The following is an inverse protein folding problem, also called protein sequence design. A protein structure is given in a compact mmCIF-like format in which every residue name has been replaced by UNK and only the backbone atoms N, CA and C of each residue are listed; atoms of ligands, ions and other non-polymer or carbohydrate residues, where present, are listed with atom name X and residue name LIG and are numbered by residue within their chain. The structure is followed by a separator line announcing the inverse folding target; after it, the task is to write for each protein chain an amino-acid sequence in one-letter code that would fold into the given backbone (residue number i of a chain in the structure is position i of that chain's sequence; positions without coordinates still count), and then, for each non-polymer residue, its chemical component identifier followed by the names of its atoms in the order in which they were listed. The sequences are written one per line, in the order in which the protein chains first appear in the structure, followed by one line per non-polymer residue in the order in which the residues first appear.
data_IF_204648194639
#
_entry.id   IF_204648194639
#
_cell.length_a   1.000
_cell.length_b   1.000
_cell.length_c   1.000
_cell.angle_alpha   90.00
_cell.angle_beta   90.00
_cell.angle_gamma   90.00
#
_symmetry.space_group_name_H-M   'P 1'
#
loop_
_entity.id
_entity.type
_entity.pdbx_description
1 polymer ?
#
# COMPACT_ATOMS: atom_id res chain seq x y z
N UNK A 1 27.05 9.34 -2.22
CA UNK A 1 26.69 8.59 -1.48
C UNK A 1 26.27 7.96 -3.02
N UNK A 2 26.60 6.59 -3.59
CA UNK A 2 26.27 6.08 -4.56
C UNK A 2 24.52 5.12 -4.10
N UNK A 3 23.76 5.89 -4.45
CA UNK A 3 22.19 5.32 -4.18
C UNK A 3 22.36 4.36 -5.29
N UNK A 4 22.58 3.08 -4.43
CA UNK A 4 22.37 1.47 -4.61
C UNK A 4 21.59 1.11 -5.37
N UNK A 5 20.97 1.45 -6.92
CA UNK A 5 19.98 1.11 -8.00
C UNK A 5 20.11 -0.58 -7.22
N UNK A 6 19.03 -1.11 -6.94
CA UNK A 6 18.39 -2.93 -7.10
C UNK A 6 18.71 -3.29 -8.37
N UNK A 7 19.14 -3.87 -8.44
CA UNK A 7 19.10 -5.10 -9.66
C UNK A 7 18.15 -5.27 -10.10
N UNK A 8 17.50 -6.26 -11.43
CA UNK A 8 16.06 -6.55 -11.42
C UNK A 8 15.74 -8.23 -10.14
N UNK A 9 17.09 -8.86 -9.99
CA UNK A 9 16.85 -10.02 -9.29
C UNK A 9 16.57 -8.98 -8.24
N UNK A 10 17.46 -8.09 -7.83
CA UNK A 10 17.21 -7.82 -6.00
C UNK A 10 15.93 -7.02 -6.33
N UNK A 11 15.19 -6.66 -7.10
CA UNK A 11 13.82 -5.92 -6.98
C UNK A 11 12.37 -6.76 -6.97
N UNK A 12 12.75 -8.31 -7.63
CA UNK A 12 11.97 -9.02 -7.62
C UNK A 12 12.46 -9.49 -6.27
N UNK A 13 13.14 -9.51 -5.72
CA UNK A 13 13.57 -10.41 -4.49
C UNK A 13 12.58 -9.47 -3.30
N UNK A 14 12.83 -8.35 -3.03
CA UNK A 14 12.20 -7.01 -2.43
C UNK A 14 10.72 -7.09 -2.38
N UNK A 15 10.55 -7.41 -3.76
CA UNK A 15 8.35 -7.25 -4.21
C UNK A 15 7.89 -8.65 -3.71
N UNK A 16 8.93 -10.00 -3.83
CA UNK A 16 8.60 -10.98 -3.04
C UNK A 16 8.11 -11.09 -1.93
N UNK A 17 9.14 -10.10 -1.05
CA UNK A 17 9.52 -10.49 0.35
C UNK A 17 8.03 -9.45 1.02
N UNK A 18 7.69 -8.43 0.18
CA UNK A 18 7.19 -7.07 0.67
C UNK A 18 5.65 -8.02 0.55
N UNK A 19 5.70 -8.82 -0.50
CA UNK A 19 4.25 -9.43 -0.52
C UNK A 19 3.85 -10.23 -0.15
N UNK A 20 5.06 -11.51 0.58
CA UNK A 20 4.79 -12.45 1.59
C UNK A 20 4.64 -12.11 3.36
N UNK A 21 5.17 -10.45 3.51
CA UNK A 21 4.60 -10.26 4.14
C UNK A 21 3.60 -9.49 5.08
N UNK A 22 3.46 -8.82 3.54
CA UNK A 22 1.44 -8.05 3.60
C UNK A 22 0.74 -9.30 3.38
N UNK A 23 0.94 -10.57 2.95
CA UNK A 23 -0.35 -11.66 2.74
C UNK A 23 -0.49 -12.49 4.05
N UNK A 24 0.56 -12.02 4.38
CA UNK A 24 1.13 -13.21 6.11
C UNK A 24 0.22 -11.96 7.41
N UNK A 25 0.69 -10.84 7.11
CA UNK A 25 -0.15 -9.87 7.92
C UNK A 25 -1.63 -9.94 7.88
N UNK A 26 -2.10 -9.85 6.62
CA UNK A 26 -3.24 -9.99 6.53
C UNK A 26 -4.08 -11.94 6.57
N UNK A 27 -3.06 -12.56 6.58
CA UNK A 27 -3.58 -13.94 7.27
C UNK A 27 -3.87 -13.93 8.67
N UNK A 28 -2.65 -13.31 9.42
CA UNK A 28 -3.26 -13.37 10.92
C UNK A 28 -4.34 -12.33 11.55
N UNK A 29 -5.11 -11.54 10.32
CA UNK A 29 -6.22 -11.18 10.83
C UNK A 29 -7.09 -11.75 9.80
N UNK A 30 -7.33 -13.02 9.31
CA UNK A 30 -8.72 -14.26 8.92
C UNK A 30 -8.71 -13.65 7.71
N UNK A 31 -8.07 -12.58 6.84
CA UNK A 31 -8.27 -12.63 5.40
C UNK A 31 -7.39 -13.84 4.86
N UNK A 32 -8.19 -13.96 3.84
CA UNK A 32 -7.49 -14.66 2.42
C UNK A 32 -6.49 -13.81 1.62
N UNK A 33 -5.11 -13.84 1.46
CA UNK A 33 -4.45 -13.64 0.72
C UNK A 33 -3.10 -14.40 -0.20
N UNK A 34 -2.99 -14.17 -0.92
CA UNK A 34 -1.59 -14.94 -1.41
C UNK A 34 -0.57 -13.81 -2.05
N UNK A 35 0.74 -13.80 -2.02
CA UNK A 35 2.05 -12.90 -2.48
C UNK A 35 2.04 -12.64 -4.19
N UNK A 36 1.26 -13.54 -4.95
CA UNK A 36 0.74 -13.41 -6.11
C UNK A 36 -0.80 -12.45 -6.22
N UNK A 37 -0.99 -12.60 -5.63
CA UNK A 37 -2.39 -11.87 -5.42
C UNK A 37 -2.26 -10.08 -4.84
N UNK A 38 -1.55 -10.26 -3.64
CA UNK A 38 -1.17 -8.67 -3.62
C UNK A 38 -0.30 -8.23 -4.75
N UNK A 39 0.73 -8.72 -5.62
CA UNK A 39 1.61 -8.25 -6.52
C UNK A 39 0.33 -7.80 -7.74
N UNK A 40 0.02 -8.92 -7.66
CA UNK A 40 -1.29 -8.41 -9.08
C UNK A 40 -2.13 -7.30 -8.36
N UNK A 41 -2.24 -7.04 -7.38
CA UNK A 41 -3.61 -5.50 -7.25
C UNK A 41 -2.51 -4.15 -6.99
N UNK A 42 -1.07 -3.87 -7.34
CA UNK A 42 -0.08 -3.38 -6.87
C UNK A 42 0.34 -2.78 -8.54
N UNK A 43 -1.11 -1.29 -8.76
CA UNK A 43 -1.22 -0.51 -9.74
C UNK A 43 -1.54 -1.02 -11.24
N UNK A 44 -1.50 -0.70 -12.38
CA UNK A 44 -2.62 -0.63 -13.53
C UNK A 44 -1.11 -1.40 -14.15
N UNK A 45 0.16 -0.97 -14.11
CA UNK A 45 0.89 -1.53 -15.56
C UNK A 45 2.14 -2.76 -14.92
N UNK A 46 2.64 -3.23 -15.47
CA UNK A 46 3.39 -4.68 -14.75
C UNK A 46 5.14 -4.05 -14.18
N UNK A 47 5.42 -2.59 -14.34
CA UNK A 47 6.10 -2.40 -13.40
C UNK A 47 6.16 -1.85 -12.00
N UNK A 48 4.85 -1.01 -11.47
CA UNK A 48 4.20 -0.61 -10.56
C UNK A 48 4.66 -1.54 -9.35
N UNK A 49 4.22 -2.72 -9.59
CA UNK A 49 5.18 -3.41 -8.12
C UNK A 49 6.11 -3.29 -7.52
N UNK A 50 6.80 -3.38 -8.71
CA UNK A 50 9.03 -3.19 -8.68
C UNK A 50 8.97 -1.91 -8.01
N UNK A 51 8.43 -0.56 -8.32
CA UNK A 51 8.95 0.43 -8.36
C UNK A 51 8.94 1.21 -6.49
N UNK A 52 6.91 0.19 -6.53
CA UNK A 52 6.73 -0.02 -5.24
C UNK A 52 7.67 -0.34 -4.30
N UNK A 53 8.16 -1.72 -4.44
CA UNK A 53 9.42 -2.43 -3.44
C UNK A 53 10.62 -1.55 -3.83
N UNK A 54 11.34 -1.03 -4.72
CA UNK A 54 12.85 -0.41 -5.01
C UNK A 54 12.32 1.15 -3.83
N UNK A 55 11.30 1.91 -4.07
CA UNK A 55 10.99 3.00 -3.26
C UNK A 55 11.41 2.83 -1.93
N UNK A 56 10.26 1.78 -1.32
CA UNK A 56 10.39 1.11 0.14
C UNK A 56 11.68 0.51 0.74
N UNK A 57 12.40 -0.10 -0.05
CA UNK A 57 13.99 -0.07 0.04
C UNK A 57 15.03 1.31 0.40
N UNK A 58 14.57 2.30 -0.91
CA UNK A 58 15.67 3.54 -0.99
C UNK A 58 14.94 4.08 0.71
N UNK A 59 13.76 4.15 1.00
CA UNK A 59 13.26 5.00 2.08
C UNK A 59 13.63 3.55 3.70
N UNK A 60 14.03 3.00 3.24
CA UNK A 60 14.98 2.43 4.76
C UNK A 60 13.51 1.68 5.46
N UNK A 61 12.34 0.83 4.36
CA UNK A 61 11.14 0.44 5.14
C UNK A 61 11.72 -1.45 4.49
N UNK A 62 12.43 -1.54 3.97
CA UNK A 62 12.99 -2.47 3.52
C UNK A 62 14.47 -2.64 3.69
N UNK A 63 15.22 -3.57 3.99
CA UNK A 63 16.64 -3.94 4.24
C UNK A 63 17.05 -5.04 3.62
N UNK A 64 17.94 -4.96 2.93
CA UNK A 64 18.72 -6.42 2.22
C UNK A 64 19.70 -6.93 3.65
N UNK A 65 19.33 -7.95 3.67
CA UNK A 65 19.73 -9.39 4.96
C UNK A 65 20.24 -10.85 4.49
N UNK A 66 21.29 -10.77 4.52
CA UNK A 66 22.25 -12.12 4.11
C UNK A 66 21.74 -12.36 2.49
N UNK A 67 20.52 -13.72 2.73
CA UNK A 67 19.89 -13.92 1.11
C UNK A 67 18.93 -13.19 0.34
N UNK A 68 18.29 -12.47 1.20
CA UNK A 68 17.03 -11.26 0.36
C UNK A 68 17.04 -10.05 1.17
N UNK A 69 15.83 -9.51 1.59
CA UNK A 69 15.43 -8.44 2.22
C UNK A 69 14.55 -8.96 3.20
N UNK A 70 14.29 -8.08 4.57
CA UNK A 70 13.47 -8.13 5.61
C UNK A 70 12.87 -6.62 5.74
N UNK A 71 12.04 -6.81 6.42
CA UNK A 71 11.17 -5.65 6.90
C UNK A 71 11.63 -4.46 7.80
N UNK A 72 11.89 -3.66 8.10
CA UNK A 72 12.57 -2.85 9.19
C UNK A 72 10.99 -2.47 9.91
N UNK A 73 11.48 -1.77 11.19
CA UNK A 73 10.54 -1.59 11.96
C UNK A 73 9.33 -0.92 11.50
N UNK A 74 9.78 0.47 10.85
CA UNK A 74 9.00 0.67 9.82
C UNK A 74 8.33 0.50 8.69
N UNK A 75 9.02 -0.52 7.85
CA UNK A 75 8.36 -1.55 7.13
C UNK A 75 7.30 -1.96 7.50
N UNK A 76 7.60 -2.72 8.83
CA UNK A 76 6.09 -3.71 9.32
C UNK A 76 4.92 -2.72 9.71
N UNK A 77 5.55 -0.99 10.46
CA UNK A 77 4.47 -0.60 10.47
C UNK A 77 3.46 0.14 9.09
N UNK A 78 4.02 0.22 8.20
CA UNK A 78 3.52 0.53 6.74
C UNK A 78 2.39 -0.56 6.60
N UNK A 79 3.25 -2.31 6.87
CA UNK A 79 1.80 -2.77 6.63
C UNK A 79 1.18 -3.43 7.42
N UNK A 80 1.16 -2.69 8.74
CA UNK A 80 -0.42 -2.79 9.58
C UNK A 80 -1.12 -2.09 9.18
N UNK A 81 -0.47 -0.42 8.81
CA UNK A 81 -1.54 -0.03 8.73
C UNK A 81 -2.44 0.01 7.16
N UNK A 82 -1.77 -0.49 5.65
CA UNK A 82 -2.06 -0.97 4.87
C UNK A 82 -3.07 -2.07 5.11
N UNK A 83 -3.10 -2.93 5.98
CA UNK A 83 -3.88 -4.07 6.64
C UNK A 83 -5.02 -2.94 7.39
N UNK A 84 -4.63 -2.10 7.91
CA UNK A 84 -5.70 -1.38 8.72
C UNK A 84 -6.56 -0.86 7.40
N UNK A 85 -6.06 0.01 6.81
CA UNK A 85 -6.75 0.78 5.84
C UNK A 85 -7.67 -0.80 4.83
N UNK A 86 -7.38 -1.59 4.80
CA UNK A 86 -8.16 -2.69 3.69
C UNK A 86 -8.91 -3.03 4.96
N UNK A 87 -9.04 -3.07 5.82
CA UNK A 87 -10.06 -3.42 6.74
C UNK A 87 -11.01 -2.34 6.81
N UNK A 88 -10.74 -1.26 7.21
CA UNK A 88 -11.89 -0.17 6.56
C UNK A 88 -13.01 -0.28 5.44
N UNK A 89 -11.99 -0.39 4.41
CA UNK A 89 -12.52 -0.32 2.85
C UNK A 89 -13.07 -1.45 2.21
N UNK A 90 -12.78 -3.01 2.51
CA UNK A 90 -13.11 -3.65 2.43
C UNK A 90 -14.25 -4.61 2.28
N UNK A 91 -15.49 -3.93 3.30
CA UNK A 91 -17.02 -4.20 3.62
C UNK A 91 -17.69 -3.70 1.69
N UNK A 92 -16.69 -2.74 1.31
CA UNK A 92 -17.96 -2.02 0.13
C UNK A 92 -17.02 -2.34 -1.02
N UNK A 93 -16.03 -3.66 -1.33
CA UNK A 93 -15.66 -4.09 -2.21
C UNK A 93 -16.98 -5.41 -2.55
N UNK A 94 -16.48 -5.31 -3.58
CA UNK A 94 -17.72 -6.42 -4.22
C UNK A 94 -16.46 -7.83 -4.34
N UNK A 95 -17.38 -8.74 -3.54
CA UNK A 95 -16.66 -10.62 -3.36
C UNK A 95 -15.04 -10.18 -3.16
N UNK A 96 -15.22 -9.87 -1.31
CA UNK A 96 -13.64 -9.92 -1.44
C UNK A 96 -13.07 -11.20 -1.05
N UNK A 97 -13.81 -12.17 -0.99
CA UNK A 97 -13.02 -13.72 -0.80
C UNK A 97 -12.50 -13.59 -2.07
N UNK A 98 -12.68 -13.85 -3.28
CA UNK A 98 -12.27 -14.21 -4.17
C UNK A 98 -11.07 -13.05 -4.93
N UNK A 99 -10.77 -11.83 -4.49
CA UNK A 99 -9.79 -10.65 -4.47
C UNK A 99 -8.11 -11.43 -4.67
N UNK A 100 -8.15 -13.30 -3.55
CA UNK A 100 -7.03 -13.71 -4.05
C UNK A 100 -5.61 -12.35 -2.43
N UNK A 101 -6.12 -11.68 -2.17
CA UNK A 101 -5.09 -10.17 -2.06
C UNK A 101 -5.19 -9.03 -2.63
N UNK A 102 -5.41 -8.88 -3.75
CA UNK A 102 -4.87 -7.35 -4.51
C UNK A 102 -5.44 -6.09 -3.76
N UNK A 103 -6.95 -6.47 -3.22
CA UNK A 103 -6.97 -4.80 -2.38
C UNK A 103 -6.10 -4.66 -1.71
N UNK A 104 -5.53 -6.00 -1.22
CA UNK A 104 -3.84 -4.99 -0.15
C UNK A 104 -3.25 -4.60 -0.88
N UNK A 105 -2.77 -5.08 -2.13
CA UNK A 105 -1.66 -4.41 -3.63
C UNK A 105 -2.28 -3.07 -3.83
N UNK A 106 -3.58 -3.05 -4.15
CA UNK A 106 -4.06 -2.11 -4.44
C UNK A 106 -4.24 -0.53 -3.70
N UNK A 107 -4.53 -0.49 -2.12
CA UNK A 107 -4.21 -0.11 -1.35
C UNK A 107 -2.84 0.30 -1.00
N UNK A 108 -2.02 -0.51 -0.72
CA UNK A 108 -0.07 -0.49 -0.87
C UNK A 108 0.16 0.61 -2.28
N UNK A 109 -0.32 0.31 -3.46
CA UNK A 109 -0.31 1.17 -4.28
C UNK A 109 -1.09 2.56 -4.31
N UNK A 110 -1.86 2.56 -3.46
CA UNK A 110 -2.50 4.04 -3.54
C UNK A 110 -1.75 4.79 -2.11
N UNK A 111 -1.11 3.87 -1.56
CA UNK A 111 -0.73 4.87 -0.33
C UNK A 111 0.54 5.27 -0.61
N UNK A 112 0.92 4.39 -2.16
CA UNK A 112 2.48 5.31 -2.06
C UNK A 112 2.48 6.67 -2.35
N UNK A 113 3.57 6.99 -2.43
CA UNK A 113 4.42 8.41 -2.88
C UNK A 113 4.97 8.29 -3.76
N UNK A 114 4.18 8.28 -4.77
CA UNK A 114 4.42 8.37 -5.95
C UNK A 114 4.81 10.03 -6.79
N UNK A 115 4.60 10.92 -6.16
CA UNK A 115 4.81 12.74 -6.13
C UNK A 115 6.60 12.57 -5.46
N UNK A 116 6.64 11.72 -4.67
CA UNK A 116 8.24 11.38 -4.01
C UNK A 116 8.42 13.10 -3.01
N UNK A 117 7.01 12.91 -2.30
CA UNK A 117 7.06 14.08 -1.30
C UNK A 117 7.57 13.36 0.38
N UNK A 118 7.71 12.53 0.39
CA UNK A 118 8.18 11.90 1.51
C UNK A 118 9.41 11.11 1.52
N UNK A 119 10.56 11.70 1.78
CA UNK A 119 12.20 11.56 1.38
C UNK A 119 12.30 10.33 2.40
N UNK A 120 12.00 10.13 4.02
CA UNK A 120 12.16 8.99 5.04
C UNK A 120 10.86 8.46 5.34
N UNK A 121 11.73 7.09 6.17
CA UNK A 121 10.40 6.53 6.67
C UNK A 121 9.39 7.40 7.71
N UNK A 122 9.62 7.84 8.37
CA UNK A 122 8.88 8.59 9.06
C UNK A 122 7.88 9.24 8.65
N UNK A 123 8.28 10.26 7.58
CA UNK A 123 6.92 11.16 7.05
C UNK A 123 6.29 10.42 6.14
N UNK A 124 6.87 8.95 5.43
CA UNK A 124 5.83 8.74 4.84
C UNK A 124 5.00 7.76 5.46
N UNK A 125 5.30 6.96 6.80
CA UNK A 125 4.08 6.81 7.62
C UNK A 125 3.38 7.79 8.32
N UNK A 126 4.00 8.63 8.60
CA UNK A 126 2.56 10.24 8.70
C UNK A 126 1.83 10.35 7.66
N UNK A 127 2.26 10.64 6.96
CA UNK A 127 1.38 10.30 5.03
C UNK A 127 0.38 9.36 5.30
N UNK A 128 0.89 8.06 5.42
CA UNK A 128 -0.55 7.05 5.26
C UNK A 128 -1.61 7.01 6.49
N UNK A 129 -0.66 7.31 7.69
CA UNK A 129 -1.95 7.56 9.33
C UNK A 129 -2.96 8.61 8.75
N UNK A 130 -2.07 9.94 8.04
CA UNK A 130 -3.05 10.80 7.30
C UNK A 130 -4.40 10.49 6.81
N UNK A 131 -3.81 9.73 5.66
CA UNK A 131 -4.97 8.56 4.99
C UNK A 131 -5.78 7.64 5.69
N UNK A 132 -5.60 6.69 6.35
CA UNK A 132 -6.18 5.97 7.31
C UNK A 132 -7.20 6.93 8.37
N UNK A 133 -6.57 7.91 9.25
CA UNK A 133 -7.39 8.80 9.74
C UNK A 133 -8.20 9.45 9.14
N UNK A 134 -8.17 10.03 8.25
CA UNK A 134 -9.24 10.78 7.09
C UNK A 134 -10.18 9.64 6.77
N UNK A 135 -10.11 8.28 6.24
CA UNK A 135 -10.92 7.44 5.99
C UNK A 135 -12.16 7.14 7.25
N UNK A 136 -11.79 7.30 8.49
CA UNK A 136 -11.61 7.17 9.76
C UNK A 136 -13.15 7.93 10.19
N UNK A 137 -13.08 9.45 9.80
CA UNK A 137 -13.36 10.87 9.65
C UNK A 137 -14.55 10.20 8.71
N UNK A 138 -14.40 9.89 7.67
CA UNK A 138 -15.15 9.59 6.75
C UNK A 138 -16.21 8.73 6.70
N UNK A 139 -16.01 7.83 7.51
CA UNK A 139 -17.07 6.80 8.06
C UNK A 139 -18.32 6.81 8.95
N UNK A 140 -18.17 8.23 9.55
CA UNK A 140 -19.21 8.99 9.86
C UNK A 140 -20.28 9.13 8.98
N UNK A 141 -19.92 9.20 7.92
CA UNK A 141 -21.06 9.57 6.49
C UNK A 141 -20.81 8.37 5.68
N UNK A 142 -22.26 7.27 5.76
CA UNK A 142 -21.73 6.08 5.13
C UNK A 142 -21.74 6.46 3.99
N UNK A 143 -22.62 7.64 3.10
CA UNK A 143 -22.75 7.87 1.91
C UNK A 143 -20.79 8.27 1.20
N UNK A 144 -20.63 9.22 1.66
CA UNK A 144 -19.16 9.56 1.46
C UNK A 144 -18.20 8.22 1.68
N UNK A 145 -18.07 7.52 2.84
CA UNK A 145 -17.45 6.49 3.24
C UNK A 145 -17.28 5.74 1.75
N UNK A 146 -18.41 5.06 1.57
CA UNK A 146 -18.66 3.88 0.72
C UNK A 146 -17.91 4.68 -0.45
N UNK A 147 -18.15 5.85 -1.00
CA UNK A 147 -17.66 6.91 -2.51
C UNK A 147 -15.72 6.49 -1.90
N UNK A 148 -15.72 6.65 -0.65
CA UNK A 148 -13.96 6.97 -0.92
C UNK A 148 -13.51 5.37 -0.75
N UNK A 149 -14.30 4.42 -0.26
CA UNK A 149 -13.99 2.65 -0.43
C UNK A 149 -14.49 1.86 -1.33
N UNK A 150 -14.77 2.69 -2.86
CA UNK A 150 -15.07 2.39 -4.14
C UNK A 150 -13.86 3.26 -4.51
N UNK A 151 -13.65 4.53 -4.59
CA UNK A 151 -12.84 4.63 -5.69
C UNK A 151 -10.86 4.98 -4.70
N UNK A 152 -10.58 5.19 -3.52
CA UNK A 152 -9.32 4.49 -3.07
C UNK A 152 -8.75 3.36 -3.63
N UNK A 153 -8.94 2.43 -3.58
CA UNK A 153 -8.06 0.97 -4.38
C UNK A 153 -8.16 1.48 -5.92
N UNK A 154 -9.13 2.06 -6.39
CA UNK A 154 -9.33 2.17 -8.09
C UNK A 154 -8.07 3.08 -8.70
N UNK A 155 -8.12 3.91 -8.10
CA UNK A 155 -7.96 5.56 -8.80
C UNK A 155 -5.73 5.06 -9.27
N UNK A 156 -6.15 5.80 -10.41
CA UNK A 156 -4.36 6.27 -10.72
C UNK A 156 -3.80 7.23 -10.17
N UNK A 157 -3.04 7.05 -9.45
CA UNK A 157 -2.06 7.94 -8.88
C UNK A 157 -0.71 8.52 -9.37
N UNK A 158 -0.01 8.15 -10.05
CA UNK A 158 1.21 8.28 -10.69
C UNK A 158 1.02 9.91 -11.28
N UNK A 159 -0.38 10.65 -11.57
CA UNK A 159 -0.28 11.58 -12.54
C UNK A 159 -0.06 12.60 -11.04
N UNK A 160 0.53 12.62 -9.81
CA UNK A 160 0.74 13.94 -8.65
C UNK A 160 -0.81 13.96 -8.04
N UNK A 161 -1.92 13.12 -8.49
CA UNK A 161 -3.11 13.09 -7.50
C UNK A 161 -2.95 12.16 -6.37
N UNK A 162 -2.80 12.27 -5.34
CA UNK A 162 -2.86 11.72 -3.71
C UNK A 162 -4.37 11.43 -3.32
N UNK A 163 -3.70 9.98 -2.69
CA UNK A 163 -5.61 9.39 -1.63
C UNK A 163 -5.89 10.63 -1.17
N UNK A 164 -5.06 11.55 -0.24
CA UNK A 164 -5.52 12.50 0.29
C UNK A 164 -6.59 13.39 -0.18
N UNK A 165 -5.82 13.95 -1.53
CA UNK A 165 -6.36 14.88 -2.41
C UNK A 165 -8.24 14.08 -2.77
N UNK A 166 -8.05 12.84 -2.95
CA UNK A 166 -9.28 12.18 -2.82
C UNK A 166 -10.48 12.33 -1.81
N UNK A 167 -9.54 12.14 -0.20
CA UNK A 167 -10.69 11.55 0.40
C UNK A 167 -11.38 13.38 0.44
N UNK A 168 -10.41 14.32 0.67
CA UNK A 168 -10.52 15.56 0.52
C UNK A 168 -11.91 16.23 -0.18
N UNK A 169 -11.86 15.53 -1.89
CA UNK A 169 -12.55 15.75 -2.88
C UNK A 169 -13.91 15.00 -2.09
N UNK A 170 -13.73 13.91 -1.85
CA UNK A 170 -14.74 13.51 -1.45
C UNK A 170 -15.59 13.97 0.15
N UNK A 171 -15.18 14.70 0.66
CA UNK A 171 -15.41 15.06 2.33
C UNK A 171 -16.37 16.33 1.86
N UNK A 172 -16.44 17.14 0.44
CA UNK A 172 -16.80 18.26 0.11
C UNK A 172 -17.89 18.35 -0.37
N UNK A 173 -18.00 16.86 -0.69
CA UNK A 173 -20.03 16.66 -1.89
C UNK A 173 -20.80 15.93 -0.75
#
# INVERSE_FOLDING_TARGET
MTEGYLDAREQALALRRLAEEVATAARSRGHRATPEGVISGVGFDYLAPYLVAQGLVARGMLARSGDGFTLTKRGRELVRLVVEIVELVKSDSELPELDGGRIFGSVLYAVYDWGGAAKDAETYIEYVKRVRDKLVELSRDPRRFKLAAMLLPRMYYEEGYTPLRLLEAVSRL
#
